data_IF_316293004175
#
_entry.id   IF_316293004175
#
_cell.length_a   1.000
_cell.length_b   1.000
_cell.length_c   1.000
_cell.angle_alpha   90.00
_cell.angle_beta   90.00
_cell.angle_gamma   90.00
#
_symmetry.space_group_name_H-M   'P 1'
#
loop_
_entity.id
_entity.type
_entity.pdbx_description
1 polymer ?
#
# COMPACT_ATOMS: atom_id res chain seq x y z
N UNK A 1 19.83 27.04 -31.99
CA UNK A 1 20.01 26.67 -30.17
C UNK A 1 19.28 26.69 -29.61
N UNK A 2 18.37 24.94 -29.28
CA UNK A 2 17.70 24.69 -28.47
C UNK A 2 18.51 24.48 -27.29
N UNK A 3 18.06 24.60 -25.88
CA UNK A 3 18.54 24.10 -24.91
C UNK A 3 18.68 22.78 -24.82
N UNK A 4 19.74 22.00 -24.15
CA UNK A 4 20.31 21.09 -23.76
C UNK A 4 19.74 21.41 -22.08
N UNK A 5 18.63 20.37 -21.65
CA UNK A 5 19.00 20.10 -19.42
C UNK A 5 17.91 19.12 -19.12
N UNK A 6 16.64 18.27 -20.15
CA UNK A 6 16.05 17.17 -19.54
C UNK A 6 16.07 16.05 -19.94
N UNK A 7 17.03 15.26 -19.97
CA UNK A 7 17.60 13.94 -20.44
C UNK A 7 18.28 13.10 -18.99
N UNK A 8 18.46 14.35 -17.64
CA UNK A 8 18.99 13.17 -16.71
C UNK A 8 18.52 12.94 -15.44
N UNK A 9 17.14 13.16 -15.20
CA UNK A 9 15.83 13.28 -14.24
C UNK A 9 15.28 11.55 -14.51
N UNK A 10 15.00 11.13 -16.35
CA UNK A 10 14.08 10.12 -16.55
C UNK A 10 14.80 9.01 -16.26
N UNK A 11 16.45 8.73 -16.16
CA UNK A 11 17.27 7.80 -16.27
C UNK A 11 17.76 7.49 -14.57
N UNK A 12 17.28 8.46 -13.72
CA UNK A 12 17.35 7.87 -11.74
C UNK A 12 16.42 6.98 -11.62
N UNK A 13 14.88 7.42 -12.22
CA UNK A 13 13.96 6.05 -11.54
C UNK A 13 13.86 4.65 -12.66
N UNK A 14 14.60 5.44 -13.39
CA UNK A 14 14.77 3.15 -13.52
C UNK A 14 15.95 2.52 -13.02
N UNK A 15 16.92 3.51 -12.34
CA UNK A 15 17.83 2.52 -12.23
C UNK A 15 17.59 1.87 -10.48
N UNK A 16 16.10 2.31 -9.92
CA UNK A 16 15.64 1.49 -8.97
C UNK A 16 14.85 0.07 -9.00
N UNK A 17 14.71 -0.22 -10.28
CA UNK A 17 14.69 -1.44 -11.14
C UNK A 17 15.73 -3.01 -11.08
N UNK A 18 16.74 -2.56 -10.38
CA UNK A 18 18.08 -3.69 -10.99
C UNK A 18 18.27 -3.79 -9.39
N UNK A 19 17.77 -3.67 -8.17
CA UNK A 19 17.67 -4.89 -6.81
C UNK A 19 17.73 -6.47 -7.47
N UNK A 20 17.80 -7.34 -6.39
CA UNK A 20 18.01 -8.61 -6.76
C UNK A 20 16.67 -8.63 -6.63
N UNK A 21 16.37 -9.73 -7.80
CA UNK A 21 14.63 -9.90 -7.80
C UNK A 21 14.74 -11.29 -6.88
N UNK A 22 14.22 -11.00 -5.38
CA UNK A 22 13.96 -11.91 -4.69
C UNK A 22 12.04 -11.31 -5.30
N UNK A 23 11.58 -12.28 -5.91
CA UNK A 23 10.11 -12.13 -6.25
C UNK A 23 9.17 -11.48 -5.16
N UNK A 24 9.93 -10.23 -4.87
CA UNK A 24 8.79 -9.23 -4.47
C UNK A 24 7.54 -9.03 -4.83
N UNK A 25 6.26 -9.33 -4.79
CA UNK A 25 4.36 -9.55 -5.14
C UNK A 25 4.74 -8.25 -6.27
N UNK A 26 4.58 -8.27 -7.32
CA UNK A 26 4.46 -6.78 -7.48
C UNK A 26 3.37 -5.74 -7.06
N UNK A 27 2.19 -6.74 -6.76
CA UNK A 27 1.00 -5.67 -5.80
C UNK A 27 1.66 -4.97 -4.38
N UNK A 28 2.92 -5.81 -4.19
CA UNK A 28 3.69 -5.36 -2.87
C UNK A 28 4.40 -3.51 -3.39
N UNK A 29 4.91 -4.18 -4.64
CA UNK A 29 5.47 -2.62 -5.29
C UNK A 29 4.69 -1.31 -5.61
N UNK A 30 3.45 -2.17 -6.60
CA UNK A 30 2.48 -1.35 -6.75
C UNK A 30 1.67 -0.52 -5.46
N UNK A 31 1.86 -1.00 -4.24
CA UNK A 31 1.30 -0.31 -3.00
C UNK A 31 2.42 0.85 -1.88
N UNK A 32 2.60 1.91 -2.31
CA UNK A 32 3.63 2.33 -1.95
C UNK A 32 3.77 2.12 -0.27
N UNK A 33 2.78 1.84 0.44
CA UNK A 33 3.02 1.73 2.22
C UNK A 33 3.02 0.48 2.39
N UNK A 34 2.88 -0.73 1.57
CA UNK A 34 3.08 -2.11 1.59
C UNK A 34 4.72 -2.40 1.14
N UNK A 35 5.28 -1.74 0.25
CA UNK A 35 6.43 -1.22 -0.30
C UNK A 35 7.52 -0.71 0.64
N UNK A 36 7.11 -0.11 1.66
CA UNK A 36 7.78 0.46 2.96
C UNK A 36 7.56 -0.38 4.04
N UNK A 37 6.64 -1.21 4.03
CA UNK A 37 6.56 -2.37 5.14
C UNK A 37 7.53 -3.41 4.51
N UNK A 38 7.52 -3.76 3.67
CA UNK A 38 8.28 -4.99 2.41
C UNK A 38 9.77 -4.91 2.85
N UNK A 39 10.03 -3.28 2.55
CA UNK A 39 11.75 -3.00 3.24
C UNK A 39 12.01 -3.38 4.44
N UNK A 40 11.12 -3.39 5.57
CA UNK A 40 11.44 -3.59 7.05
C UNK A 40 11.19 -4.87 7.73
N UNK A 41 10.06 -5.32 7.01
CA UNK A 41 9.17 -6.68 7.14
C UNK A 41 8.89 -7.38 6.04
N UNK A 42 9.18 -8.16 5.25
CA UNK A 42 8.94 -8.71 3.85
C UNK A 42 7.53 -9.60 4.52
N UNK A 43 7.33 -10.07 5.40
CA UNK A 43 6.73 -11.00 5.84
C UNK A 43 5.78 -10.60 6.26
N UNK A 44 5.33 -9.62 6.90
CA UNK A 44 4.49 -8.60 7.49
C UNK A 44 4.10 -8.04 6.46
N UNK A 45 4.69 -7.66 5.47
CA UNK A 45 4.19 -7.29 4.10
C UNK A 45 3.38 -8.28 3.29
N UNK A 46 3.91 -9.13 3.36
CA UNK A 46 2.60 -10.33 2.86
C UNK A 46 2.10 -10.59 3.05
N UNK A 47 1.82 -10.54 4.82
CA UNK A 47 0.78 -10.80 5.53
C UNK A 47 -0.30 -9.92 5.09
N UNK A 48 0.11 -8.69 5.29
CA UNK A 48 -0.72 -7.19 4.48
C UNK A 48 -1.65 -7.48 3.56
N UNK A 49 -0.60 -7.94 2.39
CA UNK A 49 -1.38 -8.06 0.96
C UNK A 49 -2.25 -9.24 0.77
N UNK A 50 -2.20 -11.06 1.52
CA UNK A 50 -3.16 -11.83 1.71
C UNK A 50 -4.40 -11.38 2.43
N UNK A 51 -4.19 -10.17 3.83
CA UNK A 51 -5.13 -9.38 4.47
C UNK A 51 -6.09 -8.53 3.59
N UNK A 52 -5.62 -7.82 2.68
CA UNK A 52 -6.10 -7.03 1.75
C UNK A 52 -6.62 -8.17 0.86
N UNK A 53 -5.96 -9.00 0.67
CA UNK A 53 -7.15 -9.52 -0.85
C UNK A 53 -8.39 -10.69 -0.41
N UNK A 54 -8.42 -10.65 0.86
CA UNK A 54 -9.27 -11.92 1.36
C UNK A 54 -10.34 -10.42 1.55
N UNK A 55 -10.15 -9.03 2.00
CA UNK A 55 -11.38 -8.49 1.72
C UNK A 55 -12.05 -8.12 0.70
N UNK A 56 -10.98 -7.78 -0.28
CA UNK A 56 -11.20 -7.91 -1.95
C UNK A 56 -12.27 -9.10 -2.20
N UNK A 57 -11.56 -10.31 -1.82
CA UNK A 57 -12.41 -11.70 -2.63
C UNK A 57 -13.80 -11.45 -1.55
N UNK A 58 -13.48 -11.46 -0.69
CA UNK A 58 -14.84 -11.91 -0.06
C UNK A 58 -16.06 -11.25 0.90
N UNK A 59 -15.11 -9.82 0.93
CA UNK A 59 -16.46 -8.39 0.93
C UNK A 59 -16.36 -8.61 2.66
N UNK A 60 -15.63 -9.38 3.50
CA UNK A 60 -15.41 -9.05 4.37
C UNK A 60 -13.92 -9.11 5.50
N UNK A 61 -14.04 -8.06 6.09
CA UNK A 61 -12.42 -7.95 7.32
C UNK A 61 -12.15 -9.56 7.52
N UNK A 62 -10.54 -9.94 7.36
CA UNK A 62 -10.70 -11.30 7.89
C UNK A 62 -10.88 -11.28 9.83
N UNK A 63 -11.26 -10.50 10.37
CA UNK A 63 -11.88 -10.35 11.86
C UNK A 63 -13.03 -9.93 11.85
N UNK A 64 -14.30 -10.64 11.73
CA UNK A 64 -15.61 -10.12 11.37
C UNK A 64 -15.74 -9.16 12.73
N UNK A 65 -15.85 -8.04 12.99
CA UNK A 65 -16.53 -7.08 13.84
C UNK A 65 -17.35 -6.22 13.21
N UNK A 66 -18.83 -5.82 13.40
CA UNK A 66 -19.95 -4.98 12.64
C UNK A 66 -19.83 -3.31 12.57
N UNK A 67 -19.59 -2.19 12.25
CA UNK A 67 -19.07 -1.20 12.09
C UNK A 67 -19.43 -0.04 12.87
N UNK A 68 -18.34 0.47 13.57
CA UNK A 68 -18.91 1.65 14.09
C UNK A 68 -18.30 2.93 13.27
N UNK A 69 -19.06 3.81 12.75
CA UNK A 69 -18.86 4.80 12.15
C UNK A 69 -18.15 5.79 10.57
N UNK A 70 -19.20 5.85 9.93
CA UNK A 70 -18.83 6.15 8.71
C UNK A 70 -18.03 7.67 9.42
N UNK A 71 -16.47 7.74 10.15
CA UNK A 71 -16.42 8.94 10.40
C UNK A 71 -15.51 9.83 9.21
N UNK A 72 -15.37 11.24 9.52
CA UNK A 72 -14.59 11.78 8.32
C UNK A 72 -13.16 11.06 8.60
N UNK A 73 -12.60 10.68 7.33
CA UNK A 73 -11.01 10.61 7.04
C UNK A 73 -10.30 11.65 7.31
N UNK A 74 -9.27 11.32 8.22
CA UNK A 74 -8.13 12.16 7.85
C UNK A 74 -7.46 12.47 6.68
N UNK A 75 -6.98 13.31 6.64
CA UNK A 75 -6.76 13.61 4.99
C UNK A 75 -5.72 12.93 4.79
N UNK A 76 -4.55 12.62 5.58
CA UNK A 76 -3.32 11.85 5.64
C UNK A 76 -3.90 10.22 5.31
N UNK A 77 -4.71 9.63 5.90
CA UNK A 77 -5.28 8.61 5.72
C UNK A 77 -6.05 8.29 4.08
N UNK A 78 -6.13 9.10 3.89
CA UNK A 78 -7.34 10.01 2.24
C UNK A 78 -6.44 9.74 1.41
N UNK A 79 -5.25 10.28 1.72
CA UNK A 79 -3.82 10.29 0.68
C UNK A 79 -3.66 8.81 0.88
N UNK A 80 -3.40 8.08 1.85
CA UNK A 80 -2.54 6.52 1.85
C UNK A 80 -3.38 5.57 0.86
N UNK A 81 -4.76 6.14 0.93
CA UNK A 81 -5.79 5.27 0.40
C UNK A 81 -5.21 5.74 -1.46
N UNK A 82 -5.54 6.69 -1.72
CA UNK A 82 -5.16 7.28 -3.13
C UNK A 82 -4.18 7.22 -3.79
N UNK A 83 -3.20 6.62 -3.19
CA UNK A 83 -1.77 6.41 -3.65
C UNK A 83 -1.21 4.83 -3.55
N UNK A 84 -2.42 4.15 -2.75
CA UNK A 84 -2.15 2.38 -2.67
C UNK A 84 -3.70 1.56 -3.58
N UNK A 85 -3.16 1.31 -4.76
CA UNK A 85 -4.44 0.94 -5.25
C UNK A 85 -5.52 -0.51 -4.44
N UNK A 86 -4.46 -1.37 -4.23
CA UNK A 86 -5.39 -2.40 -2.95
C UNK A 86 -5.73 -1.76 -2.05
N UNK A 87 -5.24 -0.93 -1.17
CA UNK A 87 -5.90 -0.36 -0.44
C UNK A 87 -7.52 0.46 -0.91
N UNK A 88 -7.26 1.28 -1.53
CA UNK A 88 -8.07 2.04 -2.41
C UNK A 88 -9.55 0.72 -2.77
N UNK A 89 -9.31 0.11 -3.43
CA UNK A 89 -10.14 -1.25 -3.85
C UNK A 89 -10.84 -1.70 -2.98
N UNK A 90 -10.12 -2.25 -1.72
CA UNK A 90 -10.30 -2.92 -0.28
C UNK A 90 -11.36 -1.95 0.21
N UNK A 91 -10.65 -0.84 0.20
CA UNK A 91 -12.36 0.65 0.45
C UNK A 91 -13.23 0.97 0.27
N UNK A 92 -13.44 0.65 -1.19
CA UNK A 92 -14.68 1.24 -2.10
C UNK A 92 -15.53 -0.39 -1.49
N UNK A 93 -14.66 -1.92 -1.07
CA UNK A 93 -15.52 -3.10 -0.67
C UNK A 93 -15.90 -2.92 0.52
N UNK A 94 -15.17 -2.56 1.31
CA UNK A 94 -15.22 -2.61 2.95
C UNK A 94 -14.43 -1.19 3.16
N UNK A 95 -14.93 -0.25 3.30
CA UNK A 95 -14.34 0.82 4.45
C UNK A 95 -13.43 1.03 5.28
N UNK A 96 -13.84 0.08 6.07
CA UNK A 96 -13.71 -0.28 7.78
C UNK A 96 -12.16 -0.77 7.23
N UNK A 97 -12.70 -2.19 7.00
CA UNK A 97 -11.70 -3.31 7.49
C UNK A 97 -10.28 -2.47 6.07
N UNK A 98 -10.59 -1.65 5.51
CA UNK A 98 -9.33 -1.59 4.37
C UNK A 98 -8.41 0.14 5.48
N UNK A 99 -9.42 0.63 6.39
CA UNK A 99 -8.88 1.74 7.28
C UNK A 99 -7.84 1.21 8.24
N UNK A 100 -8.53 -0.25 8.98
CA UNK A 100 -8.26 -0.67 9.91
C UNK A 100 -6.55 -1.19 9.40
N UNK A 101 -6.27 -1.99 8.47
CA UNK A 101 -5.77 -2.51 7.30
C UNK A 101 -4.78 -1.39 7.35
N UNK A 102 -4.75 -0.44 6.65
CA UNK A 102 -4.21 0.64 6.72
C UNK A 102 -3.47 1.43 7.68
N UNK A 103 -3.93 1.03 8.94
CA UNK A 103 -3.11 1.69 10.26
C UNK A 103 -2.58 0.68 10.64
N UNK A 104 -2.85 -0.50 10.37
CA UNK A 104 -2.08 -1.45 10.68
C UNK A 104 -0.79 -1.37 9.72
N UNK A 105 -0.84 -1.49 8.65
CA UNK A 105 0.47 -1.33 7.74
C UNK A 105 1.33 -0.02 8.19
N UNK A 106 0.61 0.66 8.48
CA UNK A 106 1.74 2.29 9.14
C UNK A 106 2.32 2.22 10.65
N UNK A 107 1.61 1.49 11.09
CA UNK A 107 2.06 0.75 12.77
C UNK A 107 2.95 0.20 12.38
N UNK A 108 3.04 -0.49 11.51
CA UNK A 108 4.00 -1.76 11.21
C UNK A 108 5.15 -1.22 10.74
N UNK A 109 4.78 -0.19 9.68
CA UNK A 109 5.71 0.26 8.71
C UNK A 109 6.64 1.71 9.59
N UNK A 110 6.11 1.98 9.70
CA UNK A 110 6.53 3.25 11.24
C UNK A 110 7.57 3.27 12.40
N UNK A 111 7.01 1.26 12.88
CA UNK A 111 8.20 0.99 14.47
C UNK A 111 9.27 0.54 13.63
N UNK A 112 9.83 0.76 13.43
CA UNK A 112 11.42 0.28 12.91
C UNK A 112 12.85 1.88 13.18
#
# INVERSE_FOLDING_TARGET
>A
MPPRSSLVVAAACLALLTGPASATDLRIQLNPALAALAEQDPAAAQQALDDLLTVIETGKAANGAPPKTRGMLDPTEQRLIEVNPLIQEAYRIDPKAALEQLRQIVAAGAGG
#
